data_IF_880869308484
#
_entry.id   IF_880869308484
#
_cell.length_a   1.000
_cell.length_b   1.000
_cell.length_c   1.000
_cell.angle_alpha   90.00
_cell.angle_beta   90.00
_cell.angle_gamma   90.00
#
_symmetry.space_group_name_H-M   'P 1'
#
loop_
_entity.id
_entity.type
_entity.pdbx_description
1 polymer ?
#
# COMPACT_ATOMS: atom_id res chain seq x y z
N UNK A 1 -8.14 32.91 -2.62
CA UNK A 1 -7.77 33.36 -1.09
C UNK A 1 -8.03 32.06 -0.37
N UNK A 2 -7.64 31.47 -0.17
CA UNK A 2 -8.89 30.12 0.55
C UNK A 2 -7.90 30.13 2.10
N UNK A 3 -8.26 30.49 3.19
CA UNK A 3 -7.95 30.55 4.75
C UNK A 3 -6.95 29.44 5.10
N UNK A 4 -5.97 29.22 5.75
CA UNK A 4 -5.29 28.28 5.92
C UNK A 4 -6.26 27.68 7.11
N UNK A 5 -6.51 26.27 7.10
CA UNK A 5 -7.17 25.65 8.02
C UNK A 5 -6.19 25.60 9.32
N UNK A 6 -6.27 26.58 10.18
CA UNK A 6 -6.12 26.36 11.38
C UNK A 6 -6.22 25.66 12.51
N UNK A 7 -5.24 24.44 12.77
CA UNK A 7 -5.32 23.64 13.34
C UNK A 7 -6.07 23.88 14.48
N UNK A 8 -7.34 23.31 14.97
CA UNK A 8 -8.08 23.70 16.20
C UNK A 8 -7.66 22.02 16.86
N UNK A 9 -7.48 23.23 18.38
CA UNK A 9 -7.49 22.37 19.40
C UNK A 9 -8.43 21.37 19.82
N UNK A 10 -9.59 21.17 19.44
CA UNK A 10 -10.57 20.44 19.53
C UNK A 10 -9.82 18.85 18.49
N UNK A 11 -8.92 19.01 18.20
CA UNK A 11 -8.65 17.72 18.02
C UNK A 11 -7.65 16.66 18.84
N UNK A 12 -7.61 17.21 19.67
CA UNK A 12 -6.45 16.89 21.30
C UNK A 12 -7.73 16.40 22.06
N UNK A 13 -8.67 16.15 21.54
CA UNK A 13 -10.14 15.33 22.55
C UNK A 13 -9.55 14.05 22.99
N UNK A 14 -9.94 13.62 24.09
CA UNK A 14 -9.59 12.23 24.71
C UNK A 14 -9.93 11.04 24.04
N UNK A 15 -11.27 11.51 22.88
CA UNK A 15 -12.29 10.68 22.09
C UNK A 15 -11.06 10.37 21.17
N UNK A 16 -10.06 11.19 20.35
CA UNK A 16 -9.15 10.85 19.41
C UNK A 16 -8.10 10.83 19.91
N UNK A 17 -7.62 10.32 20.83
CA UNK A 17 -6.48 9.46 21.93
C UNK A 17 -5.91 8.10 21.05
N UNK A 18 -7.01 7.56 20.84
CA UNK A 18 -6.56 6.16 20.42
C UNK A 18 -6.57 5.92 19.33
N UNK A 19 -6.68 7.13 18.25
CA UNK A 19 -6.48 7.80 16.94
C UNK A 19 -5.34 8.09 16.87
N UNK A 20 -4.75 8.91 17.55
CA UNK A 20 -3.16 9.58 17.67
C UNK A 20 -1.88 8.40 18.47
N UNK A 21 -2.49 7.83 18.75
CA UNK A 21 -2.22 6.68 19.31
C UNK A 21 -1.98 5.78 18.20
N UNK A 22 -2.91 5.10 17.61
CA UNK A 22 -2.21 4.44 16.37
C UNK A 22 -1.83 4.99 15.55
N UNK A 23 -1.91 6.34 15.18
CA UNK A 23 -1.43 6.77 13.83
C UNK A 23 0.83 7.23 14.53
N UNK A 24 0.44 7.08 15.84
CA UNK A 24 1.94 7.19 16.54
C UNK A 24 2.67 5.83 16.65
N UNK A 25 2.01 4.91 16.95
CA UNK A 25 2.27 3.36 16.57
C UNK A 25 2.48 3.34 15.32
N UNK A 26 1.98 3.41 14.33
CA UNK A 26 2.67 3.06 13.07
C UNK A 26 3.39 4.39 12.68
N UNK A 27 3.32 5.13 13.13
CA UNK A 27 4.45 6.06 12.55
C UNK A 27 6.21 5.15 13.48
N UNK A 28 6.12 4.98 14.35
CA UNK A 28 7.24 4.19 15.13
C UNK A 28 7.73 2.99 13.91
N UNK A 29 6.55 2.23 13.74
CA UNK A 29 6.47 0.85 12.96
C UNK A 29 7.55 1.43 11.60
N UNK A 30 6.78 2.12 11.21
CA UNK A 30 7.43 2.95 9.86
C UNK A 30 8.91 3.48 9.95
N UNK A 31 9.35 3.54 10.77
CA UNK A 31 10.62 3.96 10.98
C UNK A 31 11.81 3.16 10.54
N UNK A 32 10.90 1.76 11.26
CA UNK A 32 12.11 0.50 10.78
C UNK A 32 12.65 0.49 9.76
N UNK A 33 13.81 -0.01 9.23
CA UNK A 33 14.21 -0.50 7.97
C UNK A 33 13.37 -1.53 7.15
N UNK A 34 13.55 -1.33 6.08
CA UNK A 34 12.73 -2.23 5.45
C UNK A 34 12.40 -3.88 5.07
N UNK A 35 13.54 -4.39 5.55
CA UNK A 35 13.93 -5.53 5.68
C UNK A 35 13.27 -6.32 6.99
N UNK A 36 12.94 -5.38 8.11
CA UNK A 36 11.80 -6.10 8.87
C UNK A 36 10.36 -5.44 8.72
N UNK A 37 10.26 -4.32 7.78
CA UNK A 37 8.50 -3.81 7.61
C UNK A 37 8.30 -5.43 6.98
N UNK A 38 9.39 -5.20 5.82
CA UNK A 38 8.65 -6.83 4.84
C UNK A 38 8.53 -8.20 5.91
N UNK A 39 9.20 -8.38 7.20
CA UNK A 39 8.98 -9.00 7.68
C UNK A 39 7.44 -9.60 8.45
N UNK A 40 6.98 -8.09 8.85
CA UNK A 40 6.23 -7.80 9.48
C UNK A 40 5.08 -7.47 9.18
N UNK A 41 4.90 -7.23 7.98
CA UNK A 41 3.84 -7.15 6.60
C UNK A 41 3.25 -8.54 6.47
N UNK A 42 4.43 -9.52 6.01
CA UNK A 42 4.11 -10.74 5.65
C UNK A 42 3.67 -11.70 6.54
N UNK A 43 4.35 -11.49 8.12
CA UNK A 43 3.73 -12.17 9.40
C UNK A 43 2.18 -11.44 9.71
N UNK A 44 2.14 -10.08 9.77
CA UNK A 44 0.41 -9.69 9.80
C UNK A 44 -0.33 -10.34 8.90
N UNK A 45 0.05 -10.65 7.30
CA UNK A 45 -0.61 -10.66 6.37
C UNK A 45 -0.97 -12.44 6.88
N UNK A 46 -0.26 -13.55 7.39
CA UNK A 46 -0.30 -15.00 7.71
C UNK A 46 -0.99 -14.80 8.97
N UNK A 47 -0.77 -13.76 10.15
CA UNK A 47 -1.46 -13.66 11.17
C UNK A 47 -2.83 -13.50 10.93
N UNK A 48 -3.13 -12.97 9.88
CA UNK A 48 -4.65 -12.51 9.54
C UNK A 48 -5.64 -13.64 8.94
N UNK A 49 -5.05 -14.45 8.25
CA UNK A 49 -5.59 -15.69 7.48
C UNK A 49 -6.50 -15.96 9.04
N UNK A 50 -6.04 -16.31 10.09
CA UNK A 50 -6.80 -16.99 11.54
C UNK A 50 -7.49 -16.31 11.96
N UNK A 51 -8.14 -14.63 11.62
CA UNK A 51 -9.02 -14.02 12.15
C UNK A 51 -9.78 -14.07 10.96
N UNK A 52 -9.68 -13.71 9.76
CA UNK A 52 -10.00 -13.46 8.09
C UNK A 52 -10.46 -14.87 7.87
N UNK A 53 -11.21 -15.72 8.54
CA UNK A 53 -11.27 -17.15 7.80
C UNK A 53 -12.68 -17.37 6.54
N UNK A 54 -13.17 -16.32 6.45
CA UNK A 54 -14.25 -16.01 5.71
C UNK A 54 -13.67 -15.43 4.53
N UNK A 55 -12.69 -14.37 4.65
CA UNK A 55 -12.06 -14.12 3.81
C UNK A 55 -11.16 -15.33 2.87
N UNK A 56 -10.50 -15.83 3.35
CA UNK A 56 -9.58 -16.79 3.25
C UNK A 56 -10.23 -18.36 2.39
N UNK A 57 -11.60 -18.60 2.77
CA UNK A 57 -12.52 -19.23 2.03
C UNK A 57 -13.19 -18.54 0.73
N UNK A 58 -13.49 -16.79 0.72
CA UNK A 58 -13.94 -16.67 -0.81
C UNK A 58 -12.74 -16.19 -1.72
N UNK A 59 -11.23 -16.13 -0.83
CA UNK A 59 -10.08 -15.81 -2.17
C UNK A 59 -9.90 -17.51 -2.46
N UNK A 60 -10.11 -18.59 -1.79
CA UNK A 60 -9.73 -19.79 -2.12
C UNK A 60 -10.92 -19.93 -2.85
N UNK A 61 -11.85 -19.76 -3.28
CA UNK A 61 -13.29 -20.09 -4.11
C UNK A 61 -12.93 -19.18 -5.37
N UNK A 62 -12.32 -17.82 -5.39
CA UNK A 62 -12.23 -17.24 -6.30
C UNK A 62 -10.84 -17.62 -7.23
N UNK A 63 -10.03 -18.01 -6.72
CA UNK A 63 -8.77 -18.70 -7.15
C UNK A 63 -9.04 -19.95 -7.89
N UNK A 64 -9.94 -21.07 -7.33
CA UNK A 64 -10.51 -22.60 -8.10
C UNK A 64 -11.24 -21.86 -9.21
N UNK A 65 -11.92 -20.51 -9.23
CA UNK A 65 -13.01 -20.50 -10.41
C UNK A 65 -11.86 -19.51 -11.50
N UNK A 66 -11.43 -19.08 -11.50
CA UNK A 66 -9.85 -18.00 -12.32
C UNK A 66 -9.04 -19.17 -12.56
N UNK A 67 -8.51 -20.20 -11.84
CA UNK A 67 -7.38 -20.54 -12.48
C UNK A 67 -7.86 -22.42 -12.06
N UNK A 68 -8.70 -23.53 -12.83
CA UNK A 68 -9.20 -24.40 -12.67
C UNK A 68 -8.32 -25.69 -13.44
N UNK A 69 -6.80 -25.57 -13.97
CA UNK A 69 -5.92 -26.47 -13.67
C UNK A 69 -4.98 -26.13 -12.60
N UNK A 70 -4.88 -25.04 -12.03
CA UNK A 70 -3.94 -25.88 -10.87
C UNK A 70 -4.23 -26.78 -9.58
N UNK A 71 -3.10 -27.34 -8.98
CA UNK A 71 -3.36 -28.01 -8.16
C UNK A 71 -3.46 -26.77 -6.91
N UNK A 72 -4.35 -28.51 -5.84
CA UNK A 72 -4.34 -27.56 -4.20
C UNK A 72 -3.26 -26.81 -3.68
N UNK A 73 -2.25 -27.90 -4.25
CA UNK A 73 -1.07 -26.91 -2.99
C UNK A 73 -0.22 -25.49 -4.28
N UNK A 74 -0.83 -25.26 -5.29
CA UNK A 74 -0.26 -23.96 -5.89
C UNK A 74 -1.42 -22.38 -4.84
N UNK A 75 -2.84 -23.40 -5.41
CA UNK A 75 -4.07 -22.55 -4.83
C UNK A 75 -3.46 -21.68 -3.72
N UNK A 76 -3.29 -22.68 -2.20
CA UNK A 76 -2.88 -22.05 -1.33
C UNK A 76 -1.76 -21.48 -0.77
N UNK A 77 -0.41 -21.93 -2.15
CA UNK A 77 0.68 -21.32 -2.03
C UNK A 77 -0.05 -19.67 -2.36
N UNK A 78 -0.69 -19.51 -3.43
CA UNK A 78 -1.03 -18.46 -3.92
C UNK A 78 -2.08 -17.41 -3.07
N UNK A 79 -2.88 -17.96 -2.56
CA UNK A 79 -3.58 -17.55 -1.26
C UNK A 79 -2.98 -17.12 0.10
N UNK A 80 -1.88 -17.27 0.76
CA UNK A 80 -0.79 -17.28 1.31
C UNK A 80 -0.06 -15.86 1.25
N UNK A 81 0.45 -15.87 -0.51
CA UNK A 81 1.08 -14.52 -1.09
C UNK A 81 0.13 -13.10 -1.25
N UNK A 82 -0.98 -13.92 -1.25
CA UNK A 82 -2.29 -12.32 -1.44
C UNK A 82 -2.76 -12.13 0.35
N UNK A 83 -2.42 -12.68 1.05
CA UNK A 83 -2.94 -12.64 2.24
C UNK A 83 -1.32 -11.75 2.78
N UNK A 84 -0.19 -12.36 2.39
CA UNK A 84 0.85 -11.67 2.60
C UNK A 84 1.53 -10.36 1.76
N UNK A 85 0.35 -10.30 0.99
CA UNK A 85 0.68 -8.93 0.28
C UNK A 85 -0.80 -7.97 0.66
N UNK A 86 -1.16 -8.20 1.73
CA UNK A 86 -2.18 -7.73 2.52
C UNK A 86 -1.71 -7.01 3.57
N UNK A 87 -0.94 -7.29 3.88
CA UNK A 87 -0.12 -7.15 5.53
C UNK A 87 1.24 -6.34 4.92
N UNK A 88 1.37 -6.17 3.56
CA UNK A 88 2.41 -5.55 3.24
C UNK A 88 1.49 -4.40 2.81
N UNK A 89 0.76 -4.37 2.25
CA UNK A 89 -0.37 -3.10 1.79
C UNK A 89 -0.24 -2.07 3.01
N UNK A 90 -0.81 -2.77 3.95
CA UNK A 90 -1.02 -1.64 5.22
C UNK A 90 0.55 -0.99 5.66
N UNK A 91 1.64 -1.87 5.80
CA UNK A 91 3.02 -1.21 5.69
C UNK A 91 3.07 -0.36 4.91
N UNK A 92 3.13 -0.56 3.43
CA UNK A 92 3.30 0.55 2.20
C UNK A 92 2.30 1.65 2.60
N UNK A 93 1.29 1.62 3.05
CA UNK A 93 0.28 2.74 3.18
C UNK A 93 1.10 3.73 4.54
N UNK A 94 1.73 2.79 5.41
CA UNK A 94 2.55 3.72 6.81
C UNK A 94 3.61 4.38 5.69
N UNK A 95 4.38 3.91 4.84
CA UNK A 95 5.75 3.92 4.29
C UNK A 95 5.13 5.71 3.74
N UNK A 96 4.08 5.49 3.09
CA UNK A 96 3.79 6.18 1.71
C UNK A 96 3.45 8.00 2.61
N UNK A 97 3.14 7.66 3.83
CA UNK A 97 2.17 8.62 4.30
C UNK A 97 3.30 9.45 5.30
N UNK A 98 4.35 8.69 6.10
CA UNK A 98 5.06 8.94 6.72
C UNK A 98 7.17 9.20 6.55
N UNK A 99 7.14 8.48 5.29
CA UNK A 99 8.76 8.27 4.87
C UNK A 99 8.97 9.33 3.56
N UNK A 100 9.73 10.72 3.72
CA UNK A 100 10.47 11.55 2.73
C UNK A 100 10.23 10.95 1.67
N UNK A 101 10.14 11.31 0.51
CA UNK A 101 10.36 11.43 -0.89
C UNK A 101 11.70 10.03 -1.77
N UNK A 102 12.71 11.17 -1.16
CA UNK A 102 14.19 10.53 -1.22
C UNK A 102 14.38 9.48 -0.35
N UNK A 103 13.33 8.63 0.66
CA UNK A 103 14.12 7.23 0.99
C UNK A 103 12.96 6.42 0.21
N UNK A 104 11.96 6.52 0.13
CA UNK A 104 10.84 5.94 -0.82
C UNK A 104 11.42 5.94 -2.20
N UNK A 105 12.15 6.81 -3.16
CA UNK A 105 12.95 6.54 -4.23
C UNK A 105 13.75 5.41 -4.29
N UNK A 106 14.29 5.32 -3.07
CA UNK A 106 15.91 4.19 -3.09
C UNK A 106 15.04 2.88 -3.31
N UNK A 107 13.45 2.49 -2.90
CA UNK A 107 13.30 1.42 -2.95
C UNK A 107 12.48 0.83 -4.41
N UNK A 108 12.25 2.04 -5.06
CA UNK A 108 11.34 1.46 -6.03
C UNK A 108 11.86 2.37 -7.46
N UNK A 109 11.56 1.62 -8.63
CA UNK A 109 12.36 1.76 -9.40
C UNK A 109 10.83 2.11 -11.03
N UNK A 110 11.29 3.35 -11.31
CA UNK A 110 10.04 3.70 -12.13
C UNK A 110 10.28 3.68 -13.59
N UNK A 111 9.76 2.48 -14.14
CA UNK A 111 10.11 1.98 -15.58
C UNK A 111 8.86 2.74 -16.42
N UNK A 112 8.95 3.05 -17.78
CA UNK A 112 8.34 3.72 -18.58
C UNK A 112 8.05 4.87 -18.33
N UNK A 113 9.21 5.86 -17.95
CA UNK A 113 8.95 7.15 -17.92
C UNK A 113 9.24 7.91 -19.48
N UNK A 114 9.54 7.41 -20.42
CA UNK A 114 9.83 7.54 -21.91
C UNK A 114 8.95 8.26 -22.25
N UNK A 115 7.43 7.48 -21.97
CA UNK A 115 6.64 7.50 -22.91
C UNK A 115 5.89 8.61 -22.12
N UNK A 116 6.43 8.99 -21.20
CA UNK A 116 5.39 10.00 -20.27
C UNK A 116 6.17 11.32 -20.90
N UNK A 117 7.27 11.45 -20.89
CA UNK A 117 8.21 12.75 -21.20
C UNK A 117 8.08 12.70 -22.89
N UNK A 118 8.08 11.94 -24.09
CA UNK A 118 7.65 11.90 -25.23
C UNK A 118 6.32 12.93 -25.18
N UNK A 119 5.34 12.24 -24.67
CA UNK A 119 3.73 12.61 -24.58
C UNK A 119 3.42 14.40 -23.95
N UNK A 120 4.65 14.54 -23.09
CA UNK A 120 4.23 16.11 -22.33
C UNK A 120 5.16 16.46 -23.75
N UNK A 121 6.30 16.40 -24.27
CA UNK A 121 6.65 17.37 -25.17
C UNK A 121 6.29 17.56 -26.66
N UNK A 122 5.20 16.17 -26.70
CA UNK A 122 4.12 16.50 -28.13
C UNK A 122 2.81 17.54 -27.77
N UNK A 123 3.01 17.79 -26.52
CA UNK A 123 1.67 18.38 -25.94
C UNK A 123 0.81 17.99 -25.94
N UNK A 124 0.83 16.52 -25.47
CA UNK A 124 -0.82 15.89 -25.48
C UNK A 124 -0.79 15.51 -24.21
N UNK A 125 -2.20 15.05 -23.69
CA UNK A 125 -2.87 15.11 -22.54
C UNK A 125 -2.26 13.58 -22.17
N UNK A 126 -2.02 13.39 -20.82
CA UNK A 126 -1.67 11.97 -20.53
C UNK A 126 -3.14 11.44 -19.63
N UNK A 127 -3.32 10.08 -20.19
CA UNK A 127 -4.83 9.53 -19.58
C UNK A 127 -3.78 8.49 -18.02
N UNK A 128 -3.53 8.29 -17.07
CA UNK A 128 -3.00 7.59 -16.74
C UNK A 128 -3.88 6.35 -15.75
N UNK A 129 -3.96 5.55 -16.26
CA UNK A 129 -4.94 4.47 -15.45
C UNK A 129 -3.90 3.69 -14.57
N UNK A 130 -5.05 3.89 -13.24
CA UNK A 130 -4.08 3.23 -11.78
C UNK A 130 -4.94 2.26 -11.74
N UNK A 131 -4.72 0.66 -11.70
CA UNK A 131 -5.22 -0.30 -11.12
C UNK A 131 -5.48 -0.51 -9.77
N UNK A 132 -6.33 -0.62 -9.16
CA UNK A 132 -6.42 -0.93 -7.73
C UNK A 132 -6.16 -1.97 -7.28
N UNK A 133 -4.64 -2.53 -7.34
CA UNK A 133 -4.00 -3.97 -6.60
C UNK A 133 -4.16 -3.14 -5.17
N UNK A 134 -4.09 -3.89 -4.44
CA UNK A 134 -3.43 -3.99 -2.31
C UNK A 134 -2.30 -3.32 -2.27
N UNK A 135 -1.70 -3.11 -3.11
CA UNK A 135 -0.25 -2.15 -2.95
C UNK A 135 -0.92 -0.81 -3.34
N UNK A 136 -1.80 -0.25 -3.91
CA UNK A 136 -2.44 1.00 -4.00
C UNK A 136 -2.04 2.04 -4.15
N UNK A 137 -1.50 2.45 -2.59
CA UNK A 137 -0.74 3.34 -2.17
C UNK A 137 0.41 3.67 -2.41
N UNK A 138 1.43 3.05 -2.56
CA UNK A 138 2.74 2.73 -3.11
C UNK A 138 3.22 2.93 -4.88
N UNK A 139 1.66 3.05 -5.79
CA UNK A 139 1.75 3.12 -7.00
C UNK A 139 1.27 4.75 -7.57
N UNK A 140 0.98 5.28 -6.15
CA UNK A 140 0.24 6.72 -5.71
C UNK A 140 1.55 7.71 -5.59
N UNK A 141 2.50 7.42 -5.01
CA UNK A 141 3.47 8.29 -3.97
C UNK A 141 4.83 8.63 -5.16
N UNK A 142 4.53 7.43 -6.21
CA UNK A 142 6.00 7.98 -6.54
C UNK A 142 5.09 8.57 -8.24
N UNK A 143 4.12 9.08 -8.11
CA UNK A 143 3.43 9.41 -9.35
C UNK A 143 3.17 11.38 -8.59
N UNK A 144 3.07 11.29 -7.28
CA UNK A 144 2.63 12.19 -6.87
C UNK A 144 4.34 13.20 -7.17
N UNK A 145 5.70 12.75 -7.32
CA UNK A 145 6.85 12.51 -7.52
C UNK A 145 7.31 12.93 -8.88
N UNK A 146 6.90 12.34 -9.44
CA UNK A 146 6.98 12.54 -10.82
C UNK A 146 6.08 13.83 -11.52
N UNK A 147 4.88 14.30 -10.52
CA UNK A 147 4.00 15.22 -11.75
C UNK A 147 4.46 16.58 -10.80
N UNK A 148 5.58 17.22 -10.30
CA UNK A 148 6.18 18.09 -9.85
C UNK A 148 7.45 18.50 -10.60
#
# INVERSE_FOLDING_TARGET
MTSPSCFRKSFLHPRYWLTWFGLGVLFLLVQLPYPVLYRLGNWLGRTSMRFLKRRVSITRRNLELCFPNLDETQIERRILSNFESLGMGLLETGMAWFWSDARVKRWFDVSGLNHLKMAQQNKQGVLVIGVHFMSLELVAVPWACVSR
#
